data_IF_755661552711
#
_entry.id   IF_755661552711
#
_cell.length_a   1.000
_cell.length_b   1.000
_cell.length_c   1.000
_cell.angle_alpha   90.00
_cell.angle_beta   90.00
_cell.angle_gamma   90.00
#
_symmetry.space_group_name_H-M   'P 1'
#
loop_
_entity.id
_entity.type
_entity.pdbx_description
1 polymer ?
#
# COMPACT_ATOMS: atom_id res chain seq x y z
N UNK A 1 -0.32 8.10 -9.81
CA UNK A 1 -0.07 6.86 -8.66
C UNK A 1 0.85 6.51 -8.86
N UNK A 2 1.67 6.43 -8.11
CA UNK A 2 3.01 5.68 -8.01
C UNK A 2 3.47 4.76 -6.96
N UNK A 3 2.58 3.75 -6.17
CA UNK A 3 2.92 2.90 -4.82
C UNK A 3 1.37 1.59 -4.89
N UNK A 4 2.04 0.79 -4.53
CA UNK A 4 0.93 -0.13 -4.22
C UNK A 4 1.53 -0.50 -2.68
N UNK A 5 0.15 -0.88 -2.24
CA UNK A 5 -0.05 -1.75 -0.96
C UNK A 5 -0.17 -2.85 -0.86
N UNK A 6 0.50 -3.49 -0.27
CA UNK A 6 0.22 -5.31 -0.76
C UNK A 6 -0.44 -5.65 0.62
N UNK A 7 -1.77 -6.53 0.58
CA UNK A 7 -2.49 -6.91 1.95
C UNK A 7 -2.12 -8.08 1.77
N UNK A 8 -2.10 -8.43 3.60
CA UNK A 8 -2.60 -10.31 3.48
C UNK A 8 -4.04 -10.89 3.10
N UNK A 9 -4.55 -10.40 3.09
CA UNK A 9 -5.74 -10.77 2.76
C UNK A 9 -6.91 -9.83 1.85
N UNK A 10 -8.03 -10.04 1.40
CA UNK A 10 -8.73 -9.68 0.58
C UNK A 10 -9.83 -8.88 1.90
N UNK A 11 -10.07 -9.35 2.84
CA UNK A 11 -10.56 -8.59 4.30
C UNK A 11 -9.56 -7.20 4.78
N UNK A 12 -8.37 -7.42 4.70
CA UNK A 12 -7.63 -6.14 5.13
C UNK A 12 -7.74 -5.10 3.86
N UNK A 13 -7.97 -5.65 2.60
CA UNK A 13 -7.82 -5.03 1.37
C UNK A 13 -8.79 -3.71 1.14
N UNK A 14 -10.04 -4.77 1.61
CA UNK A 14 -11.24 -3.74 1.57
C UNK A 14 -11.51 -2.92 2.79
N UNK A 15 -11.13 -3.48 3.68
CA UNK A 15 -11.43 -2.67 5.27
C UNK A 15 -10.42 -1.28 4.88
N UNK A 16 -9.13 -1.43 4.55
CA UNK A 16 -8.18 -0.14 4.05
C UNK A 16 -8.78 0.62 3.15
N UNK A 17 -9.58 0.24 2.31
CA UNK A 17 -10.71 1.04 1.07
C UNK A 17 -11.43 1.97 1.67
N UNK A 18 -12.21 0.85 2.16
CA UNK A 18 -12.76 2.22 3.19
C UNK A 18 -12.63 2.99 3.77
N UNK A 19 -11.47 2.48 4.71
CA UNK A 19 -11.03 3.72 5.94
C UNK A 19 -10.54 4.67 5.12
N UNK A 20 -9.43 4.65 3.87
CA UNK A 20 -8.89 5.86 3.04
C UNK A 20 -9.96 6.67 2.79
N UNK A 21 -11.25 6.19 2.05
CA UNK A 21 -11.63 6.89 1.63
C UNK A 21 -12.86 7.60 2.87
N UNK A 22 -12.90 7.52 3.75
CA UNK A 22 -13.41 7.70 4.83
C UNK A 22 -12.57 9.18 5.31
N UNK A 23 -11.28 9.36 5.25
CA UNK A 23 -10.40 10.10 5.38
C UNK A 23 -10.00 10.84 4.27
N UNK A 24 -10.43 10.70 3.14
CA UNK A 24 -10.24 11.70 1.96
C UNK A 24 -9.45 11.58 1.36
N UNK A 25 -8.34 10.08 1.29
CA UNK A 25 -7.13 9.80 0.62
C UNK A 25 -7.41 9.61 -0.96
N UNK A 26 -6.90 10.02 -1.88
CA UNK A 26 -7.56 9.54 -3.37
C UNK A 26 -6.35 7.88 -3.36
N UNK A 27 -7.45 7.34 -4.04
CA UNK A 27 -6.60 6.22 -3.90
C UNK A 27 -7.47 5.27 -5.18
N UNK A 28 -6.92 3.96 -5.45
CA UNK A 28 -7.83 2.64 -6.24
C UNK A 28 -7.41 1.43 -5.64
N UNK A 29 -8.59 0.51 -5.65
CA UNK A 29 -8.66 -0.72 -5.28
C UNK A 29 -8.30 -1.47 -6.52
N UNK A 30 -7.17 -2.26 -7.06
CA UNK A 30 -7.27 -2.94 -7.83
C UNK A 30 -6.51 -4.28 -7.81
N UNK A 31 -6.87 -5.12 -9.04
CA UNK A 31 -5.75 -6.63 -9.13
C UNK A 31 -4.63 -6.44 -8.98
N UNK A 32 -4.05 -7.24 -7.84
CA UNK A 32 -2.36 -6.99 -7.84
C UNK A 32 -1.88 -8.08 -9.48
N UNK A 33 -0.59 -7.22 -9.60
CA UNK A 33 -0.09 -7.75 -10.84
C UNK A 33 0.16 -8.96 -10.24
N UNK A 34 0.14 -10.22 -11.78
CA UNK A 34 0.40 -11.31 -11.21
C UNK A 34 1.89 -11.81 -11.02
N UNK A 35 2.77 -10.71 -11.28
CA UNK A 35 4.32 -11.02 -11.24
C UNK A 35 4.50 -10.52 -9.95
N UNK A 36 3.82 -10.13 -9.08
CA UNK A 36 4.17 -10.21 -7.34
C UNK A 36 3.94 -11.37 -6.56
N UNK A 37 2.95 -12.19 -7.29
CA UNK A 37 2.81 -13.63 -6.25
C UNK A 37 2.21 -13.18 -5.26
N UNK A 38 1.59 -12.34 -4.78
CA UNK A 38 0.59 -12.30 -3.63
C UNK A 38 -0.59 -13.28 -3.41
N UNK A 39 -0.73 -13.66 -2.01
CA UNK A 39 -1.82 -14.36 -1.50
C UNK A 39 -3.22 -13.69 -2.19
N UNK A 40 -3.20 -12.70 -1.90
CA UNK A 40 -4.47 -11.71 -1.93
C UNK A 40 -3.96 -10.92 -3.05
N UNK A 41 -5.49 -11.48 -4.11
CA UNK A 41 -5.60 -10.89 -5.46
C UNK A 41 -5.92 -9.27 -5.74
N UNK A 42 -5.93 -8.20 -4.35
CA UNK A 42 -6.27 -6.78 -4.58
C UNK A 42 -4.81 -6.31 -4.12
N UNK A 43 -4.64 -4.83 -4.06
CA UNK A 43 -3.90 -4.43 -3.94
C UNK A 43 -4.63 -2.75 -3.94
N UNK A 44 -3.60 -1.85 -3.30
CA UNK A 44 -4.13 -0.35 -2.99
C UNK A 44 -3.35 0.62 -3.92
N UNK A 45 -3.26 1.09 -4.85
CA UNK A 45 -2.82 2.02 -5.87
C UNK A 45 -3.03 3.46 -5.16
N UNK A 46 -1.91 4.16 -4.79
CA UNK A 46 -2.10 5.70 -4.57
C UNK A 46 -0.45 6.15 -4.46
N UNK A 47 -0.97 7.32 -4.24
CA UNK A 47 0.50 8.29 -4.43
C UNK A 47 1.43 7.79 -3.31
N UNK A 48 3.10 8.40 -3.68
CA UNK A 48 3.59 8.08 -2.88
C UNK A 48 4.19 9.05 -2.14
N UNK A 49 3.34 10.59 -1.78
CA UNK A 49 3.11 11.48 -1.06
C UNK A 49 2.13 11.19 0.18
N UNK A 50 1.21 10.26 -0.63
CA UNK A 50 0.42 10.08 0.82
C UNK A 50 0.67 8.83 1.85
N UNK A 51 1.53 7.96 1.23
CA UNK A 51 1.82 7.00 1.82
C UNK A 51 2.01 6.76 3.44
N UNK A 52 2.73 7.85 3.86
CA UNK A 52 3.22 7.72 5.34
C UNK A 52 1.57 8.02 6.22
N UNK A 53 0.98 8.49 5.51
CA UNK A 53 -0.46 8.95 6.24
C UNK A 53 -1.05 7.77 6.11
N UNK A 54 -1.00 6.86 4.94
CA UNK A 54 -2.35 5.93 4.72
C UNK A 54 -1.55 4.83 5.22
N UNK A 55 -0.42 4.50 5.85
CA UNK A 55 0.44 3.81 6.63
C UNK A 55 -0.10 3.69 7.88
N UNK A 56 0.14 4.96 8.49
CA UNK A 56 -0.39 5.28 9.48
C UNK A 56 -2.13 5.20 10.31
N UNK A 57 -2.53 5.29 8.88
CA UNK A 57 -4.51 5.20 9.43
C UNK A 57 -4.23 3.09 9.40
N UNK A 58 -3.64 2.69 9.02
CA UNK A 58 -3.77 1.32 8.36
C UNK A 58 -2.86 1.16 9.72
N UNK A 59 -2.13 1.07 10.63
CA UNK A 59 -1.75 1.25 12.12
C UNK A 59 -2.69 1.21 13.14
N UNK A 60 -3.00 2.48 12.78
CA UNK A 60 -4.03 2.97 14.02
C UNK A 60 -5.37 2.30 13.86
N UNK A 61 -5.60 1.76 13.07
CA UNK A 61 -7.08 0.09 12.77
C UNK A 61 -6.95 -0.46 12.64
N UNK A 62 -5.48 -0.91 13.03
CA UNK A 62 -5.30 -2.96 13.25
C UNK A 62 -5.00 -3.50 12.11
N UNK A 63 -4.91 -2.87 10.82
CA UNK A 63 -5.07 -3.17 9.11
C UNK A 63 -3.34 -3.34 8.89
N UNK A 64 -2.88 -4.36 8.62
CA UNK A 64 -2.04 -5.39 8.39
C UNK A 64 -1.80 -5.50 7.10
N UNK A 65 -0.54 -4.95 6.27
CA UNK A 65 0.02 -5.25 4.84
C UNK A 65 1.39 -6.31 4.94
N UNK A 66 0.85 -6.62 3.80
CA UNK A 66 2.10 -7.78 3.40
C UNK A 66 3.48 -7.33 3.07
N UNK A 67 3.30 -6.11 2.04
CA UNK A 67 4.30 -4.75 1.40
C UNK A 67 4.03 -3.75 0.92
N UNK A 68 4.88 -3.16 0.67
CA UNK A 68 4.61 -1.89 -0.34
C UNK A 68 5.53 -1.99 -1.41
N UNK A 69 4.99 -1.44 -2.51
CA UNK A 69 5.87 -1.72 -4.18
C UNK A 69 5.89 0.40 -4.68
N UNK A 70 7.32 0.65 -5.05
CA UNK A 70 7.21 1.30 -6.08
C UNK A 70 6.33 1.09 -7.36
N UNK A 71 5.25 1.90 -8.24
CA UNK A 71 4.87 1.42 -9.14
C UNK A 71 4.49 2.11 -10.49
N UNK A 72 5.55 1.87 -11.23
CA UNK A 72 6.15 2.67 -12.70
C UNK A 72 4.73 2.78 -13.75
N UNK A 73 3.89 2.20 -13.05
CA UNK A 73 2.74 1.81 -14.49
C UNK A 73 2.52 0.61 -14.83
N UNK A 74 3.53 -0.08 -14.72
CA UNK A 74 3.46 -2.12 -15.28
C UNK A 74 3.81 -2.56 -14.41
N UNK A 75 3.55 -3.84 -14.10
CA UNK A 75 4.14 -4.88 -13.63
C UNK A 75 5.57 -5.19 -13.43
N UNK A 76 6.26 -4.81 -14.67
CA UNK A 76 7.37 -4.80 -14.83
C UNK A 76 8.57 -3.45 -13.78
N UNK A 77 7.80 -2.74 -13.28
CA UNK A 77 8.22 -1.13 -12.64
C UNK A 77 8.23 -1.08 -11.27
N UNK A 78 7.34 -2.58 -11.20
CA UNK A 78 7.28 -2.88 -9.37
C UNK A 78 8.48 -2.76 -8.60
N UNK A 79 8.88 -2.23 -7.98
CA UNK A 79 9.84 -2.73 -7.10
C UNK A 79 9.73 -2.24 -5.14
N UNK A 80 9.62 -3.51 -4.45
CA UNK A 80 9.57 -3.31 -2.86
C UNK A 80 10.07 -2.35 -2.48
N UNK A 81 10.01 -1.64 -1.62
CA UNK A 81 10.17 -0.49 -0.88
C UNK A 81 10.54 -1.13 0.35
N UNK A 82 11.97 -0.80 1.05
CA UNK A 82 12.22 -0.97 2.34
C UNK A 82 11.81 -0.37 3.17
N UNK A 83 12.22 -0.50 4.63
CA UNK A 83 11.69 0.24 5.73
C UNK A 83 12.15 1.85 5.69
N UNK A 84 13.65 1.46 5.37
CA UNK A 84 14.17 3.08 5.51
C UNK A 84 13.36 3.84 4.69
N UNK A 85 12.99 3.13 3.30
CA UNK A 85 12.54 4.03 2.58
C UNK A 85 11.21 4.66 2.63
N UNK A 86 10.42 3.54 3.33
CA UNK A 86 9.19 3.93 4.28
C UNK A 86 8.78 4.93 4.66
N UNK A 87 9.63 5.02 5.80
CA UNK A 87 10.19 5.82 7.20
C UNK A 87 10.99 7.05 7.29
N UNK A 88 11.74 6.19 5.67
CA UNK A 88 13.36 7.70 6.26
C UNK A 88 13.50 7.57 7.68
N UNK A 89 13.94 8.96 7.62
CA UNK A 89 15.12 9.68 9.45
C UNK A 89 14.14 8.98 10.10
N UNK A 90 12.53 8.62 9.89
CA UNK A 90 11.99 8.47 11.45
C UNK A 90 12.57 7.43 12.72
N UNK A 91 13.36 6.08 11.35
CA UNK A 91 13.26 5.19 12.03
C UNK A 91 14.88 5.52 13.00
N UNK A 92 15.43 6.77 12.74
CA UNK A 92 16.74 6.82 13.15
C UNK A 92 16.72 7.86 14.57
N UNK A 93 15.84 8.59 14.10
CA UNK A 93 15.06 9.52 15.45
C UNK A 93 15.26 9.57 16.63
#
# INVERSE_FOLDING_TARGET
MDTLIMFTSYYFATKAETLFKEKGLVMKLIPTPPQLHHACGLCILLKRVDLRTALGYMRDNGISHSGVYSYGGSAKDCVKLSADELFGESLRG
#
